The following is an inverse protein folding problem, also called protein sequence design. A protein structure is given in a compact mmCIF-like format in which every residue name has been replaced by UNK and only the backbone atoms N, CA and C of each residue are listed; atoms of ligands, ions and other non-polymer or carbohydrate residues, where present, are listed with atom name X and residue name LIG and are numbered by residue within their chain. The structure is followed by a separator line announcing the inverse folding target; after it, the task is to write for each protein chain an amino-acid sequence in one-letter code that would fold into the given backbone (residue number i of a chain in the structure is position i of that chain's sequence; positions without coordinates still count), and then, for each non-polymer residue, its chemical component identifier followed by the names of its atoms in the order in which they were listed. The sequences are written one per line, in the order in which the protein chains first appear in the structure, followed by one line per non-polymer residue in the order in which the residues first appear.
data_IF_540781854121
#
_entry.id   IF_540781854121
#
_cell.length_a   1.000
_cell.length_b   1.000
_cell.length_c   1.000
_cell.angle_alpha   90.00
_cell.angle_beta   90.00
_cell.angle_gamma   90.00
#
_symmetry.space_group_name_H-M   'P 1'
#
loop_
_entity.id
_entity.type
_entity.pdbx_description
1 polymer ?
#
# COMPACT_ATOMS: atom_id res chain seq x y z
N UNK A 1 61.52 -30.90 -9.92
CA UNK A 1 61.29 -28.81 -9.86
C UNK A 1 59.87 -28.72 -8.91
N UNK A 2 59.78 -28.48 -7.67
CA UNK A 2 58.30 -28.00 -7.44
C UNK A 2 58.16 -26.69 -7.98
N UNK A 3 57.41 -25.83 -9.10
CA UNK A 3 57.25 -24.85 -9.79
C UNK A 3 56.63 -24.29 -8.70
N UNK A 4 56.86 -23.55 -7.21
CA UNK A 4 56.51 -22.87 -6.36
C UNK A 4 55.83 -21.09 -6.79
N UNK A 5 56.98 -20.58 -7.46
CA UNK A 5 57.22 -19.14 -8.04
C UNK A 5 55.95 -18.90 -8.52
N UNK A 6 55.88 -19.75 -9.73
CA UNK A 6 54.62 -19.89 -10.40
C UNK A 6 53.59 -19.70 -9.84
N UNK A 7 53.38 -20.51 -8.84
CA UNK A 7 51.79 -20.38 -8.32
C UNK A 7 51.84 -19.51 -7.41
N UNK A 8 52.98 -19.14 -6.67
CA UNK A 8 52.43 -18.06 -5.40
C UNK A 8 52.48 -16.93 -6.05
N UNK A 9 51.44 -15.64 -5.81
CA UNK A 9 51.39 -14.26 -6.21
C UNK A 9 51.84 -13.20 -5.00
N UNK A 10 52.58 -12.84 -5.89
CA UNK A 10 53.74 -11.46 -4.57
C UNK A 10 52.67 -11.02 -4.02
N UNK A 11 52.14 -10.65 -4.46
CA UNK A 11 50.72 -9.61 -3.72
C UNK A 11 49.43 -10.41 -3.01
N UNK A 12 49.32 -11.42 -3.08
CA UNK A 12 48.59 -12.31 -2.66
C UNK A 12 48.96 -12.52 -0.60
N UNK A 13 49.24 -11.46 -0.12
CA UNK A 13 49.01 -11.91 1.51
C UNK A 13 48.74 -12.73 1.95
N UNK A 14 47.52 -13.20 1.81
CA UNK A 14 46.43 -14.12 2.23
C UNK A 14 47.08 -15.35 1.87
N UNK A 15 47.51 -15.98 0.96
CA UNK A 15 48.16 -16.51 0.32
C UNK A 15 48.82 -17.21 0.35
N UNK A 16 50.16 -16.23 0.61
CA UNK A 16 51.50 -16.68 1.14
C UNK A 16 51.47 -16.51 3.24
N UNK A 17 50.55 -15.91 3.75
CA UNK A 17 50.15 -16.37 5.23
C UNK A 17 49.98 -17.91 5.56
N UNK A 18 49.00 -17.68 4.04
CA UNK A 18 48.38 -19.18 4.40
C UNK A 18 49.20 -20.50 3.94
N UNK A 19 49.82 -19.85 3.12
CA UNK A 19 51.00 -21.13 2.92
C UNK A 19 52.37 -21.38 3.71
N UNK A 20 52.78 -20.10 4.61
CA UNK A 20 53.81 -20.35 5.63
C UNK A 20 53.12 -21.45 6.89
N UNK A 21 51.77 -21.04 6.98
CA UNK A 21 51.34 -21.41 8.07
C UNK A 21 51.09 -23.13 7.65
N UNK A 22 50.58 -23.26 6.69
CA UNK A 22 50.44 -24.79 5.99
C UNK A 22 51.84 -25.45 6.76
N UNK A 23 52.77 -24.92 5.69
CA UNK A 23 53.83 -25.76 5.97
C UNK A 23 54.50 -25.89 7.07
N UNK A 24 54.72 -24.98 8.02
CA UNK A 24 54.39 -25.06 9.48
C UNK A 24 53.93 -26.16 9.93
N UNK A 25 52.70 -26.09 9.69
CA UNK A 25 51.94 -27.05 10.37
C UNK A 25 51.91 -28.37 9.98
N UNK A 26 52.91 -28.45 8.78
CA UNK A 26 53.08 -29.70 8.14
C UNK A 26 54.65 -30.31 8.48
N UNK A 27 54.82 -29.30 9.81
CA UNK A 27 56.91 -29.43 9.95
C UNK A 27 57.81 -29.54 9.17
N UNK A 28 57.56 -29.18 7.95
CA UNK A 28 58.33 -28.54 6.98
C UNK A 28 58.73 -26.94 6.34
N UNK A 29 58.59 -26.38 7.70
CA UNK A 29 58.65 -25.19 7.46
C UNK A 29 58.92 -24.32 8.91
N UNK A 30 60.07 -23.88 9.24
CA UNK A 30 60.44 -23.66 10.45
C UNK A 30 60.08 -22.05 11.06
N UNK A 31 59.26 -21.11 10.19
CA UNK A 31 58.74 -19.94 10.71
C UNK A 31 57.78 -19.88 10.24
N UNK A 32 56.28 -20.00 10.99
CA UNK A 32 54.69 -19.75 10.88
C UNK A 32 54.15 -18.29 10.17
N UNK A 33 55.52 -17.24 11.04
CA UNK A 33 55.33 -15.94 10.19
C UNK A 33 56.49 -15.08 10.44
N UNK A 34 57.20 -15.29 8.98
CA UNK A 34 57.93 -14.74 8.46
C UNK A 34 58.16 -13.47 8.28
N UNK A 35 58.99 -12.45 8.05
CA UNK A 35 59.07 -10.56 7.54
C UNK A 35 58.48 -10.54 6.51
N UNK A 36 59.20 -11.52 5.49
CA UNK A 36 58.57 -11.71 4.07
C UNK A 36 58.75 -13.02 3.97
N UNK A 37 57.26 -13.04 3.86
CA UNK A 37 56.84 -14.43 3.21
C UNK A 37 57.02 -15.31 2.00
N UNK A 38 57.10 -13.76 1.18
CA UNK A 38 57.25 -14.93 -0.62
C UNK A 38 58.66 -15.07 -0.47
N UNK A 39 59.48 -14.16 -0.14
CA UNK A 39 61.10 -14.52 -0.08
C UNK A 39 61.63 -16.14 1.17
N UNK A 40 60.57 -15.97 1.84
CA UNK A 40 61.03 -17.33 2.66
C UNK A 40 60.22 -18.69 1.87
N UNK A 41 59.78 -18.19 1.47
CA UNK A 41 58.76 -19.35 0.83
C UNK A 41 59.71 -20.37 -0.11
N UNK A 42 60.00 -19.00 -1.14
CA UNK A 42 60.87 -19.44 -2.54
C UNK A 42 62.58 -20.19 -1.72
N UNK A 43 62.84 -19.54 -0.88
CA UNK A 43 64.07 -19.80 -0.19
C UNK A 43 63.77 -21.31 0.69
N UNK A 44 62.76 -21.46 1.07
CA UNK A 44 62.43 -22.92 1.30
C UNK A 44 62.06 -24.04 0.40
N UNK A 45 61.70 -23.22 -0.78
CA UNK A 45 61.78 -24.29 -1.67
C UNK A 45 63.36 -24.88 -2.52
N UNK A 46 64.03 -23.94 -2.52
CA UNK A 46 65.20 -23.79 -3.14
C UNK A 46 66.28 -24.92 -2.30
N UNK A 47 65.95 -24.79 -0.89
CA UNK A 47 66.90 -25.83 -0.17
C UNK A 47 66.28 -27.07 0.34
N UNK A 48 64.45 -26.89 -0.31
CA UNK A 48 63.95 -28.10 -0.16
C UNK A 48 63.67 -29.10 -1.11
N UNK A 49 64.28 -28.91 -2.35
CA UNK A 49 63.42 -29.07 -3.90
C UNK A 49 64.14 -30.81 -3.34
N UNK A 50 64.54 -31.39 -3.14
CA UNK A 50 65.15 -33.10 -3.36
C UNK A 50 64.27 -33.35 -1.96
N UNK A 51 64.06 -32.95 -0.93
CA UNK A 51 63.33 -33.34 0.30
C UNK A 51 61.28 -34.22 -0.45
N UNK A 52 61.74 -35.39 -0.23
CA UNK A 52 60.16 -36.10 -0.83
C UNK A 52 58.92 -35.65 0.38
N UNK A 53 58.96 -35.47 1.47
CA UNK A 53 58.33 -35.12 2.21
C UNK A 53 57.51 -33.67 1.91
N UNK A 54 58.66 -32.81 1.70
CA UNK A 54 58.83 -31.15 0.97
C UNK A 54 57.58 -31.37 -0.05
N UNK A 55 58.11 -32.25 -0.85
CA UNK A 55 57.38 -31.72 -2.46
C UNK A 55 56.02 -32.80 -2.17
N UNK A 56 56.07 -33.54 -0.83
CA UNK A 56 54.04 -34.03 -0.98
C UNK A 56 53.53 -32.53 0.03
N UNK A 57 54.11 -31.98 0.77
CA UNK A 57 53.34 -30.74 1.40
C UNK A 57 53.19 -29.95 0.15
N UNK A 58 53.92 -29.62 -0.68
CA UNK A 58 53.60 -28.37 -1.37
C UNK A 58 52.07 -28.89 -2.04
N UNK A 59 52.44 -30.53 -2.86
CA UNK A 59 51.81 -30.68 -3.72
C UNK A 59 49.64 -30.70 -3.13
N UNK A 60 49.87 -31.36 -1.68
CA UNK A 60 48.70 -30.97 -0.67
C UNK A 60 48.49 -29.33 -0.38
N UNK A 61 48.93 -28.48 -0.54
CA UNK A 61 49.40 -27.25 -0.09
C UNK A 61 48.51 -26.91 -1.23
N UNK A 62 48.99 -26.75 -2.05
CA UNK A 62 48.34 -26.40 -3.37
C UNK A 62 46.81 -27.26 -3.80
N UNK A 63 46.82 -28.13 -3.51
CA UNK A 63 45.11 -28.68 -3.80
C UNK A 63 44.09 -28.28 -2.61
N UNK A 64 44.93 -28.38 -1.28
CA UNK A 64 43.86 -27.44 -0.21
C UNK A 64 44.13 -25.88 -0.53
N UNK A 65 44.57 -25.52 -1.17
CA UNK A 65 44.06 -23.53 -1.13
C UNK A 65 43.02 -23.64 -2.35
N UNK A 66 43.27 -24.41 -3.22
CA UNK A 66 42.40 -24.77 -4.52
C UNK A 66 40.71 -24.87 -3.31
N UNK A 67 40.80 -25.77 -3.15
CA UNK A 67 39.40 -26.17 -2.29
C UNK A 67 38.72 -25.02 -1.20
N UNK A 68 39.53 -23.79 -0.36
CA UNK A 68 40.26 -22.91 0.32
C UNK A 68 39.07 -22.35 -0.80
N UNK A 69 39.67 -21.95 -1.50
CA UNK A 69 39.09 -20.58 -2.08
C UNK A 69 37.87 -20.99 -3.18
N UNK A 70 37.58 -22.55 -3.25
CA UNK A 70 36.17 -22.59 -3.94
C UNK A 70 35.15 -22.65 -2.86
N UNK A 71 35.85 -23.10 -1.51
CA UNK A 71 34.45 -23.06 -0.30
C UNK A 71 34.42 -21.66 -0.26
N UNK A 72 35.14 -20.62 -0.02
CA UNK A 72 35.22 -18.84 0.31
C UNK A 72 33.76 -18.38 -1.41
N UNK A 73 34.11 -19.01 -2.51
CA UNK A 73 33.17 -18.57 -3.06
C UNK A 73 31.48 -19.26 -3.29
N UNK A 74 31.52 -20.23 -2.49
CA UNK A 74 29.89 -20.68 -1.71
C UNK A 74 29.43 -20.27 -0.59
N UNK A 75 30.45 -19.36 0.10
CA UNK A 75 29.97 -18.81 1.54
C UNK A 75 28.49 -18.15 1.29
N UNK A 76 27.66 -18.71 1.72
CA UNK A 76 26.57 -18.11 1.71
C UNK A 76 25.24 -18.64 0.41
N UNK A 77 25.66 -19.56 -0.40
CA UNK A 77 25.64 -20.04 -1.62
C UNK A 77 24.72 -21.65 -1.40
N UNK A 78 23.69 -21.99 -1.14
CA UNK A 78 23.03 -23.13 -1.49
C UNK A 78 23.31 -23.94 -2.91
N UNK A 79 23.24 -24.90 -3.10
CA UNK A 79 23.54 -25.74 -4.20
C UNK A 79 22.02 -25.85 -4.45
N UNK A 80 21.44 -25.54 -5.63
CA UNK A 80 20.19 -25.47 -6.14
C UNK A 80 20.39 -26.64 -7.35
N UNK A 81 19.74 -27.34 -7.49
CA UNK A 81 19.69 -28.35 -8.91
C UNK A 81 18.00 -28.50 -9.40
N UNK A 82 18.23 -27.88 -10.60
CA UNK A 82 17.12 -27.56 -11.33
C UNK A 82 16.79 -28.65 -12.49
N UNK A 83 15.32 -29.19 -12.67
CA UNK A 83 14.88 -29.50 -13.86
C UNK A 83 14.27 -28.38 -15.06
N UNK A 84 14.66 -28.19 -15.78
CA UNK A 84 14.14 -27.60 -16.84
C UNK A 84 14.28 -28.05 -18.01
N UNK A 85 13.27 -27.49 -19.25
CA UNK A 85 13.49 -27.79 -20.56
C UNK A 85 14.81 -27.27 -21.15
N UNK A 86 14.88 -28.07 -21.96
CA UNK A 86 16.41 -27.87 -22.92
C UNK A 86 16.42 -26.59 -24.10
N UNK A 87 15.10 -26.31 -24.22
CA UNK A 87 14.83 -24.89 -24.65
C UNK A 87 14.98 -23.86 -23.71
N UNK A 88 14.39 -23.65 -22.35
CA UNK A 88 14.59 -23.32 -21.43
C UNK A 88 16.03 -22.76 -21.02
N UNK A 89 16.72 -23.96 -20.73
CA UNK A 89 18.14 -24.07 -20.74
C UNK A 89 18.77 -23.27 -21.64
N UNK A 90 18.37 -23.86 -22.94
CA UNK A 90 19.14 -22.81 -24.22
C UNK A 90 19.15 -21.00 -23.40
N UNK A 91 17.92 -20.41 -23.84
CA UNK A 91 17.44 -19.25 -23.44
C UNK A 91 17.92 -18.37 -22.10
N UNK A 92 17.97 -19.35 -20.83
CA UNK A 92 19.45 -19.21 -20.23
C UNK A 92 20.47 -18.90 -20.44
N UNK A 93 20.88 -19.78 -21.12
CA UNK A 93 22.61 -19.77 -21.16
C UNK A 93 22.60 -18.51 -22.69
N UNK A 94 22.00 -18.44 -23.09
CA UNK A 94 21.72 -17.32 -24.71
C UNK A 94 22.23 -15.79 -23.54
N UNK A 95 20.93 -15.39 -22.49
CA UNK A 95 20.69 -14.51 -21.83
C UNK A 95 21.99 -14.05 -21.21
N UNK A 96 22.46 -15.34 -20.18
CA UNK A 96 23.65 -15.53 -19.39
C UNK A 96 25.39 -14.68 -20.51
N UNK A 97 25.22 -14.98 -21.19
CA UNK A 97 26.49 -14.82 -22.59
C UNK A 97 26.11 -13.07 -22.62
N UNK A 98 25.04 -13.21 -23.02
CA UNK A 98 25.06 -11.55 -23.65
C UNK A 98 24.74 -10.41 -22.70
N UNK A 99 25.20 -10.88 -21.45
CA UNK A 99 25.07 -10.04 -19.60
C UNK A 99 26.51 -10.45 -19.46
N UNK A 100 27.58 -11.26 -20.15
CA UNK A 100 28.57 -11.92 -19.73
C UNK A 100 28.43 -12.56 -18.38
N UNK A 101 27.63 -12.75 -17.83
CA UNK A 101 27.86 -13.68 -16.89
C UNK A 101 27.34 -14.85 -16.43
N UNK A 102 27.67 -15.81 -15.25
CA UNK A 102 27.41 -17.18 -15.44
C UNK A 102 25.30 -17.33 -15.45
N UNK A 103 25.33 -18.77 -15.47
CA UNK A 103 24.03 -18.59 -15.63
C UNK A 103 23.19 -18.93 -14.57
N UNK A 104 24.06 -19.14 -13.32
CA UNK A 104 23.55 -18.65 -11.95
C UNK A 104 23.24 -17.06 -11.76
N UNK A 105 24.32 -16.34 -12.24
CA UNK A 105 23.92 -14.86 -11.55
C UNK A 105 22.93 -14.52 -12.50
N UNK A 106 22.68 -15.15 -13.15
CA UNK A 106 21.45 -14.49 -14.52
C UNK A 106 20.56 -15.09 -13.74
N UNK A 107 20.17 -15.86 -13.22
CA UNK A 107 19.13 -16.47 -12.36
C UNK A 107 18.67 -16.23 -11.12
N UNK A 108 20.00 -15.47 -10.35
CA UNK A 108 19.75 -14.72 -9.04
C UNK A 108 19.49 -13.05 -9.88
N UNK A 109 19.43 -12.39 -10.57
CA UNK A 109 19.57 -11.08 -11.47
C UNK A 109 17.72 -11.09 -11.36
N UNK A 110 17.47 -12.34 -12.04
CA UNK A 110 15.83 -12.25 -13.09
C UNK A 110 15.29 -12.65 -11.72
N UNK A 111 15.35 -13.30 -10.56
CA UNK A 111 14.53 -13.57 -9.33
C UNK A 111 14.09 -12.14 -8.84
N UNK A 112 15.54 -10.89 -8.63
CA UNK A 112 15.87 -10.16 -8.04
C UNK A 112 14.46 -8.81 -8.74
N UNK A 113 14.84 -8.88 -10.29
CA UNK A 113 13.93 -8.29 -10.99
C UNK A 113 12.85 -8.28 -11.00
N UNK A 114 12.09 -9.71 -10.97
CA UNK A 114 10.44 -9.93 -11.19
C UNK A 114 10.32 -9.98 -9.32
N UNK A 115 11.33 -9.54 -8.45
CA UNK A 115 10.48 -9.67 -7.56
C UNK A 115 10.47 -8.39 -6.95
N UNK A 116 11.00 -7.31 -7.95
CA UNK A 116 11.44 -5.72 -7.65
C UNK A 116 9.82 -5.12 -8.55
N UNK A 117 9.80 -5.81 -9.61
CA UNK A 117 8.71 -5.55 -10.44
C UNK A 117 7.51 -5.90 -9.92
N UNK A 118 7.21 -6.68 -9.20
CA UNK A 118 5.98 -7.54 -8.38
C UNK A 118 5.47 -6.85 -7.33
N UNK A 119 6.67 -6.11 -6.24
CA UNK A 119 6.51 -4.82 -5.02
C UNK A 119 6.26 -3.79 -6.35
N UNK A 120 6.78 -3.44 -6.61
CA UNK A 120 6.46 -2.03 -7.85
C UNK A 120 5.06 -2.01 -8.29
N UNK A 121 4.69 -3.01 -8.81
CA UNK A 121 3.34 -3.51 -9.32
C UNK A 121 2.18 -3.58 -8.20
N UNK A 122 2.53 -4.04 -6.81
CA UNK A 122 2.00 -4.04 -5.79
C UNK A 122 1.56 -2.77 -4.92
N UNK A 123 2.47 -1.53 -4.90
CA UNK A 123 2.61 -0.55 -4.33
C UNK A 123 1.88 0.15 -5.28
N UNK A 124 1.89 0.24 -6.68
CA UNK A 124 0.79 1.05 -7.30
C UNK A 124 -0.66 0.71 -7.58
N UNK A 125 -0.81 -0.57 -7.15
CA UNK A 125 -2.53 -1.17 -7.06
C UNK A 125 -2.62 -0.43 -5.88
N UNK A 126 -2.30 -0.21 -4.71
CA UNK A 126 -2.11 0.39 -3.15
C UNK A 126 -2.83 2.06 -3.66
N UNK A 127 -1.72 2.41 -4.30
CA UNK A 127 -1.74 4.20 -4.63
C UNK A 127 -3.26 4.26 -4.87
N UNK A 128 -3.14 3.43 -6.10
CA UNK A 128 -4.77 3.60 -7.41
C UNK A 128 -6.02 4.06 -5.98
N UNK A 129 -5.93 2.17 -5.15
CA UNK A 129 -7.11 2.26 -4.50
C UNK A 129 -7.26 3.25 -3.15
N UNK A 130 -5.84 4.05 -2.99
CA UNK A 130 -6.05 4.92 -2.04
C UNK A 130 -6.84 5.96 -2.06
N UNK A 131 -6.03 6.77 -3.37
CA UNK A 131 -6.75 7.87 -4.02
C UNK A 131 -7.76 7.28 -4.91
N UNK A 132 -8.49 6.17 -5.52
CA UNK A 132 -10.17 5.77 -5.54
C UNK A 132 -11.19 5.95 -4.45
N UNK A 133 -10.13 5.77 -2.85
CA UNK A 133 -11.08 5.82 -2.04
C UNK A 133 -11.33 7.13 -1.35
N UNK A 134 -9.89 8.11 -1.52
CA UNK A 134 -10.41 9.28 -0.83
C UNK A 134 -11.01 9.97 -2.07
N UNK A 135 -11.49 9.40 -2.86
CA UNK A 135 -12.17 10.59 -4.34
C UNK A 135 -13.74 9.97 -3.81
N UNK A 136 -13.78 9.23 -3.48
CA UNK A 136 -15.19 8.18 -3.47
C UNK A 136 -15.97 9.08 -1.61
N UNK A 137 -14.78 9.03 -1.22
CA UNK A 137 -15.42 9.96 0.10
C UNK A 137 -15.60 10.97 0.18
N UNK A 138 -14.90 11.94 -0.58
CA UNK A 138 -15.05 13.41 -1.11
C UNK A 138 -16.39 13.50 -1.95
N UNK A 139 -16.66 12.48 -3.20
CA UNK A 139 -17.97 12.51 -3.30
C UNK A 139 -19.06 12.60 -2.82
N UNK A 140 -18.84 11.15 -1.85
CA UNK A 140 -20.35 11.07 -1.10
C UNK A 140 -20.33 11.75 0.12
N UNK A 141 -19.12 12.65 0.68
CA UNK A 141 -19.30 14.10 1.19
C UNK A 141 -20.19 15.19 0.76
N UNK A 142 -19.60 15.26 -0.44
CA UNK A 142 -20.58 16.99 -1.28
C UNK A 142 -22.16 16.06 -1.50
N UNK A 143 -22.10 14.92 -1.98
CA UNK A 143 -23.65 14.22 -2.26
C UNK A 143 -24.53 14.34 -0.48
N UNK A 144 -23.82 13.90 0.55
CA UNK A 144 -23.98 14.61 1.65
C UNK A 144 -24.85 15.96 2.65
N UNK A 145 -23.82 16.71 1.93
CA UNK A 145 -24.11 17.79 2.07
C UNK A 145 -25.10 18.62 1.12
N UNK A 146 -25.60 17.97 -0.16
CA UNK A 146 -26.64 18.62 -1.17
C UNK A 146 -27.85 17.61 -0.34
N UNK A 147 -27.94 16.49 -0.06
CA UNK A 147 -28.90 15.74 0.73
C UNK A 147 -29.03 16.66 1.90
N UNK A 148 -28.45 16.98 2.19
CA UNK A 148 -28.73 18.10 3.87
C UNK A 148 -29.15 18.98 3.63
N UNK A 149 -28.54 19.82 2.51
CA UNK A 149 -29.58 21.23 1.99
C UNK A 149 -30.74 21.34 1.49
N UNK A 150 -31.11 20.47 0.42
CA UNK A 150 -32.69 20.11 -0.03
C UNK A 150 -33.28 19.82 1.13
N UNK A 151 -32.91 18.62 2.21
CA UNK A 151 -33.78 18.53 3.39
C UNK A 151 -34.09 19.96 3.91
N UNK A 152 -33.07 21.10 4.76
CA UNK A 152 -33.27 21.92 5.43
C UNK A 152 -34.25 23.21 4.46
N UNK A 153 -33.89 23.34 3.11
CA UNK A 153 -35.39 23.73 2.41
C UNK A 153 -36.80 23.68 2.41
N UNK A 154 -36.62 22.11 2.37
CA UNK A 154 -37.81 21.49 2.05
C UNK A 154 -38.10 21.74 3.47
N UNK A 155 -37.94 21.93 4.58
CA UNK A 155 -38.53 22.15 6.17
C UNK A 155 -38.76 23.54 5.99
N UNK A 156 -37.60 24.48 5.65
CA UNK A 156 -38.21 25.78 6.05
C UNK A 156 -39.65 26.36 4.57
N UNK A 157 -39.48 25.30 3.87
CA UNK A 157 -40.62 25.87 2.93
C UNK A 157 -41.99 25.15 3.48
N UNK A 158 -42.16 24.36 4.16
CA UNK A 158 -42.98 23.35 4.09
C UNK A 158 -43.74 23.95 5.78
N UNK A 159 -42.72 24.86 6.78
CA UNK A 159 -43.19 25.82 7.40
C UNK A 159 -43.47 26.84 7.00
N UNK A 160 -43.49 27.51 6.26
CA UNK A 160 -43.58 29.22 5.43
C UNK A 160 -44.84 28.57 5.04
N UNK A 161 -45.29 27.39 4.20
CA UNK A 161 -46.84 26.68 4.10
C UNK A 161 -47.95 26.81 4.85
N UNK A 162 -46.89 26.12 6.17
CA UNK A 162 -48.04 26.03 7.48
C UNK A 162 -48.26 27.41 8.14
N UNK A 163 -47.47 28.23 7.52
CA UNK A 163 -48.16 29.99 8.51
C UNK A 163 -48.62 30.34 7.61
N UNK A 164 -48.62 30.35 6.05
CA UNK A 164 -49.00 30.80 5.14
C UNK A 164 -50.28 30.46 5.01
N UNK A 165 -50.80 29.44 5.19
CA UNK A 165 -51.92 28.20 4.93
C UNK A 165 -53.12 29.15 6.25
N UNK A 166 -52.46 28.88 7.80
CA UNK A 166 -52.95 29.48 8.80
C UNK A 166 -53.07 30.68 8.80
N UNK A 167 -52.18 31.99 8.51
CA UNK A 167 -52.95 33.21 7.78
C UNK A 167 -53.69 33.48 6.56
N UNK A 168 -54.16 32.19 5.81
CA UNK A 168 -54.99 32.31 4.83
C UNK A 168 -56.13 31.86 4.93
N UNK A 169 -56.52 30.60 5.98
CA UNK A 169 -57.94 30.28 6.68
C UNK A 169 -58.23 31.86 7.80
N UNK A 170 -57.25 32.33 8.63
CA UNK A 170 -57.72 33.79 9.48
C UNK A 170 -58.15 34.76 8.79
N UNK A 171 -57.39 35.08 7.06
CA UNK A 171 -58.90 36.03 6.51
C UNK A 171 -59.63 35.35 5.77
N UNK A 172 -60.16 34.25 5.78
CA UNK A 172 -61.16 33.86 5.16
C UNK A 172 -62.23 33.93 6.49
N UNK A 173 -61.74 33.67 7.76
CA UNK A 173 -62.75 33.93 8.97
C UNK A 173 -63.19 35.23 9.13
N UNK A 174 -61.95 36.15 8.70
CA UNK A 174 -62.30 37.54 8.96
C UNK A 174 -63.29 38.06 8.21
N UNK A 175 -63.19 37.47 7.02
CA UNK A 175 -63.80 38.07 5.72
C UNK A 175 -65.41 37.98 5.87
N UNK A 176 -65.55 36.49 6.23
CA UNK A 176 -66.79 36.11 6.78
C UNK A 176 -67.73 36.50 7.48
N UNK A 177 -67.07 37.24 8.53
CA UNK A 177 -67.26 38.18 10.20
C UNK A 177 -67.57 39.06 9.54
N UNK A 178 -66.74 39.97 8.68
CA UNK A 178 -67.22 41.15 8.01
C UNK A 178 -68.37 41.32 7.56
N UNK A 179 -68.81 40.04 6.04
CA UNK A 179 -69.72 40.19 5.81
C UNK A 179 -71.39 39.35 6.06
N UNK A 180 -71.04 38.45 7.06
CA UNK A 180 -72.32 37.78 7.46
C UNK A 180 -71.75 37.85 9.18
N UNK A 181 -72.51 38.81 9.70
CA UNK A 181 -72.40 39.11 10.83
C UNK A 181 -73.29 38.35 11.85
N UNK A 182 -74.67 37.78 11.08
CA UNK A 182 -75.80 37.23 11.80
C UNK A 182 -75.34 35.43 11.49
N UNK A 183 -74.64 35.17 10.34
CA UNK A 183 -74.58 33.67 10.34
C UNK A 183 -73.40 33.23 11.65
N UNK A 184 -74.10 32.64 12.26
CA UNK A 184 -73.02 31.82 13.02
C UNK A 184 -73.40 30.86 14.29
N UNK A 185 -73.53 29.45 13.18
CA UNK A 185 -73.78 28.33 14.08
C UNK A 185 -72.10 27.32 13.67
N UNK A 186 -71.85 27.33 12.94
CA UNK A 186 -70.13 26.37 12.25
C UNK A 186 -69.24 27.49 12.10
N UNK A 187 -69.38 28.57 11.35
CA UNK A 187 -68.57 28.99 10.31
C UNK A 187 -67.76 30.55 11.13
N UNK A 188 -66.69 30.15 11.56
CA UNK A 188 -65.86 30.97 12.58
C UNK A 188 -65.62 30.59 14.02
N UNK A 189 -66.04 29.05 14.06
CA UNK A 189 -65.66 28.56 15.40
C UNK A 189 -64.25 27.93 15.43
N UNK A 190 -63.94 27.41 16.30
CA UNK A 190 -62.00 27.27 16.48
C UNK A 190 -62.05 25.79 15.65
N UNK A 191 -63.19 25.02 15.99
CA UNK A 191 -63.48 23.62 15.24
C UNK A 191 -63.08 23.69 14.00
N UNK A 192 -64.30 24.73 13.04
CA UNK A 192 -63.92 24.99 11.77
C UNK A 192 -62.58 25.06 11.37
N UNK A 193 -61.71 26.33 12.26
CA UNK A 193 -60.47 26.11 11.82
C UNK A 193 -59.54 25.20 11.87
N UNK A 194 -60.27 23.92 12.63
CA UNK A 194 -59.30 23.04 12.87
C UNK A 194 -59.51 22.16 11.92
N UNK A 195 -60.76 21.78 11.15
CA UNK A 195 -61.21 20.88 10.29
C UNK A 195 -60.58 21.43 8.61
N UNK A 196 -60.51 22.78 8.43
CA UNK A 196 -60.27 23.67 7.24
C UNK A 196 -58.41 23.26 6.94
N UNK A 197 -57.64 23.06 8.20
CA UNK A 197 -56.60 23.21 8.55
C UNK A 197 -56.08 21.79 7.97
N UNK A 198 -57.23 20.10 8.76
CA UNK A 198 -56.19 19.00 8.83
C UNK A 198 -56.95 18.86 7.33
N UNK A 199 -57.72 19.39 7.10
CA UNK A 199 -58.06 18.61 5.09
C UNK A 199 -57.49 19.33 4.55
N UNK A 200 -56.78 20.78 4.57
CA UNK A 200 -55.53 20.86 3.30
C UNK A 200 -54.25 20.36 3.76
N UNK A 201 -54.19 19.93 5.20
CA UNK A 201 -52.91 18.98 6.07
C UNK A 201 -53.09 17.49 5.18
N UNK A 202 -53.98 17.18 4.87
CA UNK A 202 -53.88 15.82 4.55
C UNK A 202 -54.19 15.89 2.73
N UNK A 203 -54.13 17.01 2.12
CA UNK A 203 -54.05 16.71 0.30
C UNK A 203 -52.71 17.63 0.29
N UNK A 204 -52.02 18.01 1.40
CA UNK A 204 -50.50 17.90 1.25
C UNK A 204 -49.74 16.85 1.49
N UNK A 205 -50.50 16.57 2.84
CA UNK A 205 -49.35 14.64 3.24
C UNK A 205 -49.99 13.69 1.69
N UNK A 206 -50.97 13.80 1.21
CA UNK A 206 -51.19 13.16 -0.41
C UNK A 206 -49.82 13.62 -1.32
N UNK A 207 -49.81 14.49 -1.25
CA UNK A 207 -49.05 15.20 -2.63
C UNK A 207 -47.40 15.23 -2.04
N UNK A 208 -47.16 14.94 -1.05
CA UNK A 208 -45.61 14.50 -0.16
C UNK A 208 -45.43 13.19 -0.91
N UNK A 209 -46.53 12.13 -0.59
CA UNK A 209 -46.02 11.06 -0.57
C UNK A 209 -45.91 10.63 -2.38
N UNK A 210 -46.20 11.39 -3.38
CA UNK A 210 -46.21 11.25 -4.50
C UNK A 210 -44.75 11.89 -4.90
N UNK A 211 -43.86 12.40 -4.03
CA UNK A 211 -42.46 13.19 -4.50
C UNK A 211 -41.74 11.93 -4.33
N UNK A 212 -40.59 11.55 -4.65
CA UNK A 212 -39.51 10.69 -4.24
C UNK A 212 -39.26 11.42 -3.54
N UNK A 213 -38.81 11.33 -2.37
CA UNK A 213 -38.11 12.09 -0.93
C UNK A 213 -37.11 10.59 -0.56
N UNK A 214 -36.29 10.69 0.54
CA UNK A 214 -35.03 10.02 1.00
C UNK A 214 -35.37 9.95 2.03
N UNK A 215 -36.73 10.84 2.72
CA UNK A 215 -36.89 10.43 3.96
C UNK A 215 -38.35 11.10 3.63
N UNK A 216 -39.69 10.31 4.53
CA UNK A 216 -41.16 10.52 4.03
C UNK A 216 -40.84 11.80 4.86
N UNK A 217 -41.74 12.84 4.51
CA UNK A 217 -41.87 13.86 4.93
C UNK A 217 -43.58 14.07 5.54
N UNK A 218 -43.77 14.94 6.29
CA UNK A 218 -44.95 14.50 7.00
C UNK A 218 -45.72 16.33 7.34
N UNK A 219 -46.81 16.82 7.32
CA UNK A 219 -47.38 18.08 7.10
C UNK A 219 -48.33 17.77 8.08
N UNK A 220 -48.43 18.97 9.23
CA UNK A 220 -48.05 19.69 9.87
C UNK A 220 -46.24 19.16 10.07
N UNK A 221 -44.92 20.58 9.88
CA UNK A 221 -43.79 19.73 10.93
C UNK A 221 -43.89 19.20 12.01
N UNK A 222 -43.15 18.26 12.27
CA UNK A 222 -43.12 18.36 14.11
C UNK A 222 -42.75 19.37 14.85
N UNK A 223 -43.24 19.04 15.73
CA UNK A 223 -42.41 19.81 17.26
C UNK A 223 -41.28 20.59 17.11
N UNK A 224 -40.21 19.31 17.16
CA UNK A 224 -38.80 19.73 17.21
C UNK A 224 -38.13 20.28 15.68
N UNK A 225 -38.41 19.53 14.37
CA UNK A 225 -38.15 20.50 13.35
C UNK A 225 -38.74 21.24 13.11
N UNK A 226 -40.03 21.98 13.58
CA UNK A 226 -40.43 23.28 13.39
C UNK A 226 -39.47 23.92 14.23
N UNK A 227 -39.39 24.18 15.15
CA UNK A 227 -38.42 25.14 16.11
C UNK A 227 -37.33 25.24 16.16
N UNK A 228 -36.40 24.04 15.34
CA UNK A 228 -35.54 24.19 14.37
C UNK A 228 -35.22 24.70 13.36
N UNK A 229 -36.23 24.77 12.14
CA UNK A 229 -36.36 25.68 11.60
C UNK A 229 -36.55 26.91 11.62
N UNK A 230 -36.95 27.56 12.36
CA UNK A 230 -37.56 28.90 12.96
C UNK A 230 -36.34 29.04 13.69
N UNK A 231 -35.57 28.57 14.38
CA UNK A 231 -34.19 29.19 15.00
C UNK A 231 -33.15 29.62 13.52
N UNK A 232 -33.34 28.52 12.69
CA UNK A 232 -32.42 29.03 11.26
C UNK A 232 -32.99 30.21 10.54
N UNK A 233 -33.98 30.70 10.53
CA UNK A 233 -35.09 31.60 9.57
C UNK A 233 -34.34 32.74 10.43
N UNK A 234 -34.68 32.81 12.25
CA UNK A 234 -33.99 34.42 12.90
C UNK A 234 -32.89 34.33 12.60
N UNK A 235 -31.90 33.44 12.74
CA UNK A 235 -30.56 33.65 12.38
C UNK A 235 -30.21 34.10 11.32
N UNK A 236 -30.55 34.28 10.15
CA UNK A 236 -30.20 34.33 8.95
C UNK A 236 -30.35 36.01 8.40
N UNK A 237 -31.32 36.88 9.72
CA UNK A 237 -31.32 37.93 9.56
C UNK A 237 -30.37 38.99 10.34
#
# INVERSE_FOLDING_TARGET
MTELYKWLKPNDIEQLLWATNYLHDKNVSYNSNPPDPYNYLITLDQGSFNNPAYILAVRSMKAAWRQRKLRKKRHGKTEFSLIISNEKKKKLNNLSKKKGKTQSETLEELIDDETQRNEELRNEIKRQKDVFSQRLEITRGAHKRKVFEIEMYTNILLYLLEENLKKMIQYEMDAFKANHSSIHEHIGTKEFKEERFMSESETINKALKRVQSWTPKTFPLDVVTKLNTQQLIHKGK
#
